data_IF_470455399872
#
_entry.id   IF_470455399872
#
_cell.length_a   1.000
_cell.length_b   1.000
_cell.length_c   1.000
_cell.angle_alpha   90.00
_cell.angle_beta   90.00
_cell.angle_gamma   90.00
#
_symmetry.space_group_name_H-M   'P 1'
#
loop_
_entity.id
_entity.type
_entity.pdbx_description
1 polymer ?
#
# COMPACT_ATOMS: atom_id res chain seq x y z
N UNK A 1 15.36 -37.92 44.81
CA UNK A 1 14.36 -36.42 44.16
C UNK A 1 13.94 -36.13 44.75
N UNK A 2 13.23 -34.96 45.47
CA UNK A 2 11.95 -34.80 46.29
C UNK A 2 10.97 -34.03 45.42
N UNK A 3 9.87 -34.01 45.02
CA UNK A 3 9.04 -33.28 44.49
C UNK A 3 9.43 -31.75 44.06
N UNK A 4 9.93 -30.85 44.92
CA UNK A 4 10.32 -29.47 45.09
C UNK A 4 11.80 -29.56 43.89
N UNK A 5 12.30 -30.49 44.15
CA UNK A 5 13.49 -30.16 43.05
C UNK A 5 13.02 -30.37 41.56
N UNK A 6 12.06 -31.71 41.42
CA UNK A 6 11.42 -32.04 40.42
C UNK A 6 10.83 -30.59 39.65
N UNK A 7 10.13 -30.09 40.24
CA UNK A 7 9.34 -28.92 39.71
C UNK A 7 10.16 -27.84 39.39
N UNK A 8 11.40 -27.44 39.74
CA UNK A 8 12.03 -26.56 40.20
C UNK A 8 13.02 -26.89 38.57
N UNK A 9 13.30 -28.39 37.99
CA UNK A 9 14.15 -28.41 37.23
C UNK A 9 13.34 -28.38 35.99
N UNK A 10 11.98 -28.76 36.00
CA UNK A 10 11.13 -28.63 35.21
C UNK A 10 10.70 -27.42 34.47
N UNK A 11 10.91 -26.28 35.68
CA UNK A 11 11.13 -24.94 35.33
C UNK A 11 11.90 -24.51 34.96
N UNK A 12 13.25 -24.62 35.33
CA UNK A 12 14.21 -23.86 34.63
C UNK A 12 14.97 -24.27 33.42
N UNK A 13 14.28 -25.82 32.92
CA UNK A 13 14.42 -26.80 31.79
C UNK A 13 13.67 -26.15 30.61
N UNK A 14 12.02 -25.94 31.58
CA UNK A 14 11.19 -24.97 30.73
C UNK A 14 11.51 -24.33 30.04
N UNK A 15 11.73 -23.21 31.01
CA UNK A 15 12.17 -21.17 31.17
C UNK A 15 13.22 -21.38 29.88
N UNK A 16 14.60 -22.41 29.53
CA UNK A 16 15.68 -22.60 28.38
C UNK A 16 15.15 -22.85 27.30
N UNK A 17 14.18 -23.73 26.69
CA UNK A 17 13.67 -24.42 26.17
C UNK A 17 12.48 -23.08 25.57
N UNK A 18 12.07 -22.63 26.19
CA UNK A 18 11.29 -21.16 25.61
C UNK A 18 11.75 -20.34 25.06
N UNK A 19 13.24 -19.84 26.24
CA UNK A 19 14.10 -19.10 25.58
C UNK A 19 15.00 -19.40 23.93
N UNK A 20 15.21 -20.53 23.97
CA UNK A 20 15.55 -21.35 22.59
C UNK A 20 14.50 -20.72 21.49
N UNK A 21 13.47 -21.51 21.92
CA UNK A 21 12.23 -21.07 20.48
C UNK A 21 12.29 -19.61 20.47
N UNK A 22 11.97 -18.79 21.44
CA UNK A 22 12.16 -17.13 20.96
C UNK A 22 13.01 -16.54 20.43
N UNK A 23 14.35 -17.40 20.39
CA UNK A 23 15.35 -16.88 19.97
C UNK A 23 15.29 -17.63 18.00
N UNK A 24 14.82 -18.27 18.29
CA UNK A 24 14.58 -19.34 16.50
C UNK A 24 13.43 -18.61 15.63
N UNK A 25 12.27 -18.11 16.72
CA UNK A 25 11.31 -17.11 16.19
C UNK A 25 11.95 -15.97 15.61
N UNK A 26 12.52 -15.40 16.73
CA UNK A 26 13.59 -14.06 16.01
C UNK A 26 14.41 -13.78 14.98
N UNK A 27 15.11 -15.07 14.99
CA UNK A 27 15.87 -15.06 13.80
C UNK A 27 15.22 -15.73 12.37
N UNK A 28 14.08 -16.06 12.18
CA UNK A 28 12.92 -17.00 11.55
C UNK A 28 12.45 -15.17 10.86
N UNK A 29 11.83 -14.18 11.88
CA UNK A 29 11.37 -13.06 11.87
C UNK A 29 12.16 -12.34 11.29
N UNK A 30 13.18 -12.47 11.36
CA UNK A 30 14.30 -11.16 10.80
C UNK A 30 14.43 -11.61 9.20
N UNK A 31 14.98 -13.27 9.37
CA UNK A 31 14.87 -13.58 7.68
C UNK A 31 13.74 -13.13 6.82
N UNK A 32 12.45 -13.16 7.94
CA UNK A 32 11.27 -12.85 6.77
C UNK A 32 11.06 -11.32 6.43
N UNK A 33 11.73 -10.57 7.26
CA UNK A 33 11.48 -9.06 6.85
C UNK A 33 12.44 -8.70 5.83
N UNK A 34 13.84 -9.48 5.88
CA UNK A 34 15.09 -8.89 4.83
C UNK A 34 14.43 -10.04 3.85
N UNK A 35 13.54 -10.60 3.53
CA UNK A 35 12.88 -11.56 2.52
C UNK A 35 12.03 -10.35 1.37
N UNK A 36 11.32 -9.85 3.11
CA UNK A 36 10.15 -8.65 2.31
C UNK A 36 10.59 -7.23 1.67
N UNK A 37 11.81 -7.06 2.46
CA UNK A 37 12.44 -5.78 1.56
C UNK A 37 13.86 -6.03 0.61
N UNK A 38 13.93 -7.34 0.59
CA UNK A 38 14.70 -7.59 -0.90
C UNK A 38 13.36 -7.93 -1.95
N UNK A 39 12.49 -8.55 -1.61
CA UNK A 39 11.91 -8.50 -2.78
C UNK A 39 10.89 -6.69 -3.22
N UNK A 40 10.99 -6.13 -2.30
CA UNK A 40 10.33 -4.98 -2.53
C UNK A 40 11.36 -3.71 -2.97
N UNK A 41 12.67 -4.13 -2.60
CA UNK A 41 13.46 -3.65 -3.85
C UNK A 41 13.66 -3.72 -5.24
N UNK A 42 13.61 -5.21 -4.99
CA UNK A 42 13.45 -5.89 -6.70
C UNK A 42 12.07 -5.16 -7.12
N UNK A 43 11.04 -5.66 -7.01
CA UNK A 43 9.74 -5.04 -7.63
C UNK A 43 9.95 -3.41 -8.03
N UNK A 44 10.19 -2.31 -6.83
CA UNK A 44 10.57 -1.19 -6.96
C UNK A 44 11.99 -0.52 -7.74
N UNK A 45 12.50 -0.73 -7.52
CA UNK A 45 14.39 -0.84 -8.33
C UNK A 45 14.32 -1.60 -9.14
N UNK A 46 15.05 -2.65 -9.28
CA UNK A 46 15.58 -3.33 -10.35
C UNK A 46 15.86 -4.71 -9.21
N UNK A 47 15.91 -5.84 -10.17
CA UNK A 47 16.55 -7.28 -9.66
C UNK A 47 17.44 -7.25 -8.85
N UNK A 48 18.78 -6.35 -9.39
CA UNK A 48 20.12 -5.91 -8.78
C UNK A 48 19.71 -5.19 -7.41
N UNK A 49 18.72 -4.38 -7.06
CA UNK A 49 18.53 -3.75 -5.65
C UNK A 49 18.38 -5.09 -4.49
N UNK A 50 17.66 -6.06 -4.78
CA UNK A 50 17.67 -6.96 -3.98
C UNK A 50 19.17 -7.98 -3.66
N UNK A 51 20.00 -7.55 -4.62
CA UNK A 51 21.38 -8.17 -3.95
C UNK A 51 22.26 -7.10 -2.95
N UNK A 52 21.28 -6.34 -2.56
CA UNK A 52 22.21 -5.21 -1.83
C UNK A 52 22.03 -5.85 -0.10
N UNK A 53 23.01 -4.96 0.47
CA UNK A 53 23.41 -5.62 1.69
C UNK A 53 22.67 -5.64 3.13
N UNK A 54 21.16 -5.82 2.93
CA UNK A 54 19.91 -5.55 3.94
C UNK A 54 20.96 -6.18 5.13
N UNK A 55 20.17 -4.82 6.22
CA UNK A 55 20.52 -5.59 7.65
C UNK A 55 18.92 -5.13 8.28
N UNK A 56 18.75 -5.78 9.31
CA UNK A 56 18.01 -5.81 9.77
C UNK A 56 18.08 -4.29 10.95
N UNK A 57 17.27 -3.61 11.77
CA UNK A 57 17.64 -2.47 12.44
C UNK A 57 16.40 -3.00 13.65
N UNK A 58 16.92 -2.56 15.19
CA UNK A 58 16.22 -3.00 16.18
C UNK A 58 16.13 -1.98 17.04
N UNK A 59 17.57 -0.99 16.93
CA UNK A 59 17.77 -0.25 17.94
C UNK A 59 17.22 1.00 17.60
N UNK A 60 16.64 1.98 19.09
CA UNK A 60 15.89 2.78 19.05
C UNK A 60 14.31 2.91 18.39
N UNK A 61 13.83 1.81 17.80
CA UNK A 61 12.68 1.39 17.08
C UNK A 61 11.68 1.52 17.89
N UNK A 62 10.23 1.87 17.97
CA UNK A 62 9.00 1.19 18.63
C UNK A 62 8.71 -0.21 18.51
N UNK A 63 7.81 -0.61 19.28
CA UNK A 63 7.59 -2.19 19.63
C UNK A 63 7.06 -2.41 18.47
N UNK A 64 6.36 -2.18 18.05
CA UNK A 64 5.36 -1.79 16.75
C UNK A 64 5.77 -2.04 15.26
N UNK A 65 7.29 -2.04 15.40
CA UNK A 65 8.00 -1.46 14.06
C UNK A 65 9.14 -2.17 13.68
N UNK A 66 9.26 -2.64 12.44
CA UNK A 66 10.59 -3.38 11.88
C UNK A 66 10.74 -2.93 10.72
N UNK A 67 11.92 -2.88 11.02
CA UNK A 67 13.14 -2.01 9.76
C UNK A 67 14.21 -3.14 9.25
N UNK A 68 14.51 -2.83 7.55
CA UNK A 68 15.91 -3.20 7.26
C UNK A 68 16.10 -1.99 6.45
N UNK A 69 17.11 -1.99 6.20
CA UNK A 69 18.48 -1.18 5.85
C UNK A 69 19.36 -2.02 5.05
N UNK A 70 20.06 -1.25 3.82
CA UNK A 70 20.55 -1.51 2.33
C UNK A 70 21.79 0.01 2.34
N UNK A 71 22.78 0.22 2.07
CA UNK A 71 23.66 1.02 1.75
C UNK A 71 23.52 1.05 0.06
N UNK A 72 23.35 1.91 -0.25
CA UNK A 72 24.23 2.34 -2.05
C UNK A 72 24.80 1.68 -2.09
N UNK A 73 25.48 2.83 -1.83
CA UNK A 73 27.23 2.17 -1.90
C UNK A 73 28.13 2.47 -1.02
N UNK A 74 29.26 2.00 -0.71
CA UNK A 74 30.54 1.98 0.52
C UNK A 74 30.49 3.27 0.57
N UNK A 75 30.79 3.90 1.80
CA UNK A 75 31.42 5.22 1.37
C UNK A 75 30.54 6.48 1.69
N UNK A 76 29.13 6.21 1.19
CA UNK A 76 28.00 7.34 1.00
C UNK A 76 26.92 7.01 2.36
N UNK A 77 26.84 8.21 2.85
CA UNK A 77 25.66 7.97 4.49
C UNK A 77 24.50 7.52 4.24
N UNK A 78 23.92 7.89 2.39
CA UNK A 78 22.57 7.54 2.06
C UNK A 78 22.35 6.19 2.15
N UNK A 79 20.66 5.86 2.43
CA UNK A 79 20.72 4.23 2.56
C UNK A 79 19.23 4.13 2.26
N UNK A 80 18.52 2.72 1.69
CA UNK A 80 17.58 2.31 1.72
C UNK A 80 16.64 2.16 2.87
N UNK A 81 15.46 2.34 3.25
CA UNK A 81 15.08 1.61 5.00
C UNK A 81 13.97 0.91 3.90
N UNK A 82 13.62 -0.14 4.15
CA UNK A 82 12.10 -0.72 4.40
C UNK A 82 11.86 -0.64 5.62
N UNK A 83 10.24 -0.24 5.43
CA UNK A 83 10.04 -0.29 7.39
C UNK A 83 8.25 -1.32 7.16
N UNK A 84 8.19 -1.79 8.23
CA UNK A 84 6.68 -2.41 8.62
C UNK A 84 6.43 -1.42 10.18
N UNK A 85 5.29 -0.80 9.61
CA UNK A 85 4.51 -0.60 11.12
C UNK A 85 3.18 -0.79 11.69
N UNK A 86 3.15 -2.25 12.40
CA UNK A 86 2.01 -2.46 13.21
C UNK A 86 0.94 -1.77 13.42
N UNK A 87 1.53 -0.60 14.18
CA UNK A 87 0.44 0.14 15.03
C UNK A 87 -0.49 0.69 14.49
N UNK A 88 -0.57 0.74 12.65
CA UNK A 88 -1.66 1.11 11.81
C UNK A 88 -2.58 -0.07 11.89
N UNK A 89 -3.68 0.32 12.51
CA UNK A 89 -5.01 -0.45 12.82
C UNK A 89 -6.43 -0.31 11.52
N UNK A 90 -6.81 -1.31 10.61
CA UNK A 90 -6.39 -2.47 10.71
C UNK A 90 -5.34 -2.92 9.66
N UNK A 91 -4.97 -2.03 9.06
CA UNK A 91 -4.18 -2.35 7.42
C UNK A 91 -2.36 -2.23 8.22
N UNK A 92 -1.80 -3.32 8.06
CA UNK A 92 0.04 -3.21 8.45
C UNK A 92 0.15 -1.76 7.12
N UNK A 93 1.10 -1.09 7.50
CA UNK A 93 1.68 0.41 7.15
C UNK A 93 2.79 -0.63 6.66
N UNK A 94 3.30 -0.31 5.00
CA UNK A 94 4.42 -0.46 4.60
C UNK A 94 4.68 0.42 3.95
N UNK A 95 6.43 1.19 3.94
CA UNK A 95 7.04 2.40 3.49
C UNK A 95 8.38 1.73 2.90
N UNK A 96 8.66 2.00 1.84
CA UNK A 96 9.83 1.62 1.60
C UNK A 96 10.53 3.32 0.69
N UNK A 97 12.07 3.52 1.32
CA UNK A 97 12.49 5.42 1.69
C UNK A 97 13.72 5.18 1.40
N UNK A 98 13.89 6.41 0.84
CA UNK A 98 16.02 6.97 0.35
C UNK A 98 15.73 7.57 2.30
N UNK A 99 16.61 7.20 3.02
CA UNK A 99 17.10 8.01 3.74
C UNK A 99 18.36 9.06 3.17
N UNK A 100 18.36 10.26 3.64
CA UNK A 100 19.64 10.76 3.70
C UNK A 100 20.03 11.62 4.65
N UNK A 101 20.87 11.39 5.58
CA UNK A 101 21.49 11.89 6.61
C UNK A 101 21.86 13.66 6.34
N UNK A 102 21.89 14.27 7.18
CA UNK A 102 22.35 15.68 6.80
C UNK A 102 23.14 15.83 8.02
N UNK A 103 24.50 16.15 7.46
CA UNK A 103 25.94 16.09 8.44
C UNK A 103 25.58 17.80 8.68
N UNK A 104 24.92 18.61 8.31
CA UNK A 104 24.87 19.78 8.69
C UNK A 104 24.14 20.30 9.63
N UNK A 105 22.76 20.26 9.54
CA UNK A 105 21.49 19.57 10.46
C UNK A 105 21.72 19.11 11.27
N UNK A 106 21.90 17.63 11.40
CA UNK A 106 21.23 16.63 11.79
C UNK A 106 20.38 15.65 12.04
N UNK A 107 19.42 16.51 10.87
CA UNK A 107 18.34 16.12 10.91
C UNK A 107 18.15 15.07 9.32
N UNK A 108 17.77 13.58 9.52
CA UNK A 108 17.95 12.88 8.17
C UNK A 108 16.56 13.38 7.34
N UNK A 109 16.81 13.34 5.76
CA UNK A 109 16.07 13.81 4.87
C UNK A 109 14.86 12.30 4.53
N UNK A 110 14.33 12.59 4.54
CA UNK A 110 13.41 10.99 4.38
C UNK A 110 12.45 10.93 3.22
N UNK A 111 12.55 10.23 2.24
CA UNK A 111 11.76 10.67 1.07
C UNK A 111 11.26 9.36 0.30
N UNK A 112 10.19 8.89 0.27
CA UNK A 112 9.48 7.68 -0.57
C UNK A 112 10.29 7.67 -1.58
N UNK A 113 10.47 6.44 -2.04
CA UNK A 113 10.95 5.41 -3.35
C UNK A 113 9.86 4.46 -3.90
N UNK A 114 9.20 5.15 -5.25
CA UNK A 114 8.38 4.86 -5.92
C UNK A 114 8.55 4.20 -7.24
N UNK A 115 9.71 4.38 -7.63
CA UNK A 115 10.73 3.28 -8.69
C UNK A 115 12.21 3.61 -8.53
N UNK A 116 12.82 3.18 -9.63
CA UNK A 116 14.34 3.74 -9.72
C UNK A 116 14.42 4.68 -10.21
N UNK A 117 13.39 5.66 -11.42
CA UNK A 117 13.51 6.63 -12.03
C UNK A 117 13.45 7.84 -10.81
N UNK A 118 12.45 7.78 -9.80
CA UNK A 118 12.46 8.28 -8.78
C UNK A 118 13.39 8.70 -7.99
N UNK A 119 13.73 7.24 -7.72
CA UNK A 119 14.96 7.02 -6.75
C UNK A 119 16.28 7.76 -7.39
N UNK A 120 16.58 7.82 -8.81
CA UNK A 120 17.63 8.86 -9.07
C UNK A 120 17.25 10.29 -9.30
N UNK A 121 16.46 10.85 -9.26
CA UNK A 121 15.58 11.73 -9.26
C UNK A 121 16.29 12.39 -7.72
N UNK A 122 15.90 11.94 -6.69
CA UNK A 122 15.98 12.29 -5.30
C UNK A 122 17.45 12.37 -5.08
N UNK A 123 18.31 11.39 -5.89
CA UNK A 123 19.84 11.29 -5.65
C UNK A 123 20.75 12.76 -6.24
N UNK A 124 19.97 13.35 -7.39
CA UNK A 124 20.53 14.43 -8.10
C UNK A 124 19.69 15.65 -7.91
N UNK A 125 18.97 15.93 -6.75
CA UNK A 125 18.28 16.81 -5.81
C UNK A 125 19.76 17.68 -4.92
N UNK A 126 20.25 18.95 -5.24
CA UNK A 126 21.17 19.34 -4.27
C UNK A 126 21.27 18.98 -3.32
N UNK A 127 22.52 18.53 -2.61
CA UNK A 127 22.28 17.96 -0.88
C UNK A 127 21.74 19.67 -0.05
N UNK A 128 21.11 19.12 0.74
CA UNK A 128 20.57 19.94 1.65
C UNK A 128 20.95 21.27 2.14
N UNK A 129 20.71 22.58 1.77
CA UNK A 129 21.90 23.58 1.94
C UNK A 129 21.89 23.55 3.51
N UNK A 130 23.02 23.57 3.55
CA UNK A 130 23.31 23.95 5.55
C UNK A 130 22.31 25.68 5.63
N UNK A 131 21.46 25.04 6.41
CA UNK A 131 20.82 26.45 6.09
C UNK A 131 21.69 27.88 6.86
N UNK A 132 21.73 28.52 5.38
CA UNK A 132 21.97 29.81 5.11
C UNK A 132 20.69 30.64 6.40
N UNK A 133 21.64 31.48 7.58
CA UNK A 133 20.47 32.36 8.33
C UNK A 133 19.59 32.90 8.14
N UNK A 134 18.26 32.18 7.08
CA UNK A 134 17.01 33.06 7.15
C UNK A 134 16.25 32.48 7.98
N UNK A 135 16.26 33.15 9.44
CA UNK A 135 15.73 33.50 10.09
C UNK A 135 14.77 34.09 10.23
N UNK A 136 13.47 33.55 8.71
CA UNK A 136 12.32 33.91 8.74
C UNK A 136 11.96 32.68 9.41
N UNK A 137 11.24 32.95 10.93
CA UNK A 137 10.36 31.62 11.72
C UNK A 137 9.84 30.87 10.64
N UNK A 138 10.49 29.67 10.64
CA UNK A 138 9.45 28.43 9.70
C UNK A 138 8.35 28.52 11.00
N UNK A 139 7.21 29.42 10.28
CA UNK A 139 5.74 29.40 10.78
C UNK A 139 5.60 27.65 10.92
N UNK A 140 5.99 27.20 12.02
CA UNK A 140 5.29 25.81 12.54
C UNK A 140 3.50 25.93 11.94
N UNK A 141 3.46 25.21 10.99
CA UNK A 141 2.07 24.78 10.64
C UNK A 141 1.23 25.01 11.82
N UNK A 142 0.44 26.29 11.36
CA UNK A 142 -0.43 26.66 12.63
C UNK A 142 -1.64 24.96 13.18
N UNK A 143 -1.67 25.29 14.58
CA UNK A 143 -1.97 23.57 14.42
C UNK A 143 -3.47 23.05 14.02
N UNK A 144 -4.06 23.69 13.23
CA UNK A 144 -5.13 23.37 12.21
C UNK A 144 -4.77 23.58 10.73
N UNK A 145 -3.33 23.64 10.62
CA UNK A 145 -3.28 23.04 8.81
C UNK A 145 -3.64 22.03 8.35
N UNK A 146 -3.35 20.92 9.38
CA UNK A 146 -3.80 19.60 8.54
C UNK A 146 -5.06 19.59 8.53
N UNK A 147 -6.24 20.06 9.49
CA UNK A 147 -7.35 20.44 9.52
C UNK A 147 -7.96 21.13 8.10
N UNK A 148 -7.24 22.10 7.86
CA UNK A 148 -7.53 23.38 6.80
C UNK A 148 -7.15 21.79 5.14
N UNK A 149 -5.90 21.51 4.86
CA UNK A 149 -5.65 21.00 4.32
C UNK A 149 -7.07 19.64 3.86
N UNK A 150 -7.57 18.92 4.97
CA UNK A 150 -8.00 18.24 4.88
C UNK A 150 -9.68 18.65 4.64
N UNK A 151 -9.93 19.89 4.69
CA UNK A 151 -11.68 20.39 4.29
C UNK A 151 -11.25 20.67 3.02
N UNK A 152 -10.34 21.42 1.90
CA UNK A 152 -10.03 21.78 0.93
C UNK A 152 -10.22 20.43 -0.12
N UNK A 153 -8.95 19.12 0.63
CA UNK A 153 -9.32 18.21 -0.29
C UNK A 153 -10.92 17.51 -0.01
N UNK A 154 -11.79 17.63 0.78
CA UNK A 154 -13.42 17.03 1.10
C UNK A 154 -13.97 18.19 0.00
N UNK A 155 -13.64 19.44 -0.16
CA UNK A 155 -14.23 20.00 -1.34
C UNK A 155 -13.74 19.71 -2.58
N UNK A 156 -12.76 19.64 -2.68
CA UNK A 156 -12.12 19.05 -4.07
C UNK A 156 -12.80 17.40 -4.64
N UNK A 157 -12.70 16.54 -3.68
CA UNK A 157 -13.11 15.34 -3.89
C UNK A 157 -14.97 15.43 -4.30
N UNK A 158 -16.33 16.27 -3.61
CA UNK A 158 -17.52 16.42 -3.59
C UNK A 158 -17.53 17.18 -4.94
N UNK A 159 -16.80 18.11 -5.53
CA UNK A 159 -16.76 18.78 -6.55
C UNK A 159 -16.37 17.67 -7.55
N UNK A 160 -15.11 17.30 -7.92
CA UNK A 160 -14.82 16.13 -8.67
C UNK A 160 -15.87 15.30 -8.93
N UNK A 161 -16.94 14.35 -7.47
CA UNK A 161 -17.67 13.96 -7.89
C UNK A 161 -18.81 14.22 -8.43
N UNK A 162 -19.27 15.42 -8.31
CA UNK A 162 -20.36 16.22 -9.15
C UNK A 162 -19.97 16.24 -10.44
N UNK A 163 -18.63 16.68 -10.81
CA UNK A 163 -18.42 16.73 -11.85
C UNK A 163 -18.42 15.75 -12.82
N UNK A 164 -18.29 14.28 -12.27
CA UNK A 164 -18.10 13.21 -13.04
C UNK A 164 -19.33 12.84 -13.20
N UNK A 165 -20.55 13.06 -12.51
CA UNK A 165 -22.08 12.70 -12.52
C UNK A 165 -22.35 13.67 -13.35
N UNK A 166 -22.13 14.57 -13.67
CA UNK A 166 -22.28 16.02 -14.36
C UNK A 166 -22.42 15.64 -15.80
N UNK A 167 -20.80 15.07 -16.62
CA UNK A 167 -19.93 14.52 -17.36
C UNK A 167 -20.87 13.31 -17.83
N UNK A 168 -21.27 12.42 -16.79
CA UNK A 168 -22.01 11.40 -17.20
C UNK A 168 -23.37 10.83 -16.72
N UNK A 169 -24.37 11.91 -16.97
CA UNK A 169 -25.89 11.71 -16.74
C UNK A 169 -26.04 10.13 -16.89
N UNK A 170 -25.84 9.61 -17.63
CA UNK A 170 -26.10 8.20 -18.09
C UNK A 170 -25.61 7.19 -17.73
N UNK A 171 -24.53 7.38 -16.64
CA UNK A 171 -24.22 5.81 -15.99
C UNK A 171 -24.79 5.92 -14.61
N UNK A 172 -25.11 7.14 -14.55
CA UNK A 172 -26.35 6.32 -13.07
C UNK A 172 -24.83 6.79 -11.61
N UNK A 173 -23.87 7.32 -11.55
CA UNK A 173 -23.05 7.44 -10.86
C UNK A 173 -23.49 7.53 -9.34
N UNK A 174 -23.08 6.85 -8.13
CA UNK A 174 -23.05 6.84 -7.02
C UNK A 174 -21.90 6.97 -6.32
N UNK A 175 -22.04 7.76 -5.25
CA UNK A 175 -20.80 7.79 -4.56
C UNK A 175 -21.47 6.30 -3.40
N UNK A 176 -20.64 5.72 -3.48
CA UNK A 176 -20.50 4.59 -2.39
C UNK A 176 -19.80 4.88 -0.79
N UNK A 177 -18.23 5.30 -0.99
CA UNK A 177 -17.17 5.79 -0.02
C UNK A 177 -16.25 6.90 -0.34
N UNK A 178 -16.29 7.55 0.52
CA UNK A 178 -15.41 8.42 0.29
C UNK A 178 -14.09 8.42 1.87
N UNK A 179 -12.74 8.06 1.04
CA UNK A 179 -11.93 8.20 1.91
C UNK A 179 -10.80 9.22 2.10
N UNK A 180 -10.66 9.74 3.47
CA UNK A 180 -9.53 10.79 3.54
C UNK A 180 -8.97 11.23 4.62
N UNK A 181 -7.62 10.57 4.71
CA UNK A 181 -6.76 10.77 5.28
C UNK A 181 -5.31 11.65 5.45
N UNK A 182 -5.05 11.96 6.73
CA UNK A 182 -4.09 13.19 6.98
C UNK A 182 -2.59 13.00 7.62
N UNK A 183 -1.70 12.67 7.28
CA UNK A 183 -0.43 11.86 7.96
C UNK A 183 -0.15 12.91 8.79
N UNK A 184 0.75 13.97 8.20
CA UNK A 184 1.19 15.09 8.61
C UNK A 184 1.21 16.72 7.91
N UNK A 185 1.69 17.45 8.49
CA UNK A 185 0.95 18.67 7.75
C UNK A 185 1.66 18.58 5.89
N UNK A 186 1.16 18.23 5.03
CA UNK A 186 0.74 18.62 3.63
C UNK A 186 0.81 16.92 3.56
N UNK A 187 0.43 16.06 4.01
CA UNK A 187 0.52 14.86 3.11
C UNK A 187 -0.91 14.39 3.51
N UNK A 188 -1.74 14.44 2.90
CA UNK A 188 -3.17 13.75 2.56
C UNK A 188 -3.71 13.09 1.15
N UNK A 189 -3.94 11.65 1.97
CA UNK A 189 -4.59 11.01 0.92
C UNK A 189 -5.95 10.96 0.90
N UNK A 190 -6.77 11.10 -0.58
CA UNK A 190 -8.26 11.10 -0.90
C UNK A 190 -8.32 10.27 -2.00
N UNK A 191 -9.62 9.44 -1.67
CA UNK A 191 -9.90 8.35 -2.15
C UNK A 191 -11.31 8.45 -2.11
N UNK A 192 -11.67 8.40 -3.97
CA UNK A 192 -13.34 8.48 -3.91
C UNK A 192 -13.84 7.05 -5.08
N UNK A 193 -14.44 6.81 -4.28
CA UNK A 193 -15.55 5.29 -4.30
C UNK A 193 -16.41 5.36 -5.10
N UNK A 194 -16.57 5.22 -6.51
CA UNK A 194 -18.32 5.51 -7.40
C UNK A 194 -18.34 3.95 -7.86
N UNK A 195 -19.81 4.03 -7.80
CA UNK A 195 -20.38 2.88 -8.15
C UNK A 195 -21.39 3.18 -9.64
N UNK A 196 -21.02 2.63 -10.89
CA UNK A 196 -22.24 2.87 -12.33
C UNK A 196 -23.44 1.89 -11.97
N UNK A 197 -24.44 2.05 -12.97
CA UNK A 197 -25.36 1.23 -12.75
C UNK A 197 -25.12 0.22 -13.51
N UNK A 198 -24.16 -0.08 -14.58
CA UNK A 198 -23.83 -0.81 -15.26
C UNK A 198 -22.49 -1.12 -15.58
N UNK A 199 -21.55 -2.37 -15.95
CA UNK A 199 -20.86 -2.26 -16.55
C UNK A 199 -20.46 -1.78 -18.25
N UNK A 200 -21.08 -1.50 -18.88
CA UNK A 200 -21.28 -0.38 -20.01
C UNK A 200 -21.30 1.09 -19.50
N UNK A 201 -22.40 1.51 -18.27
CA UNK A 201 -22.16 2.88 -18.14
C UNK A 201 -20.57 2.94 -17.60
N UNK A 202 -19.95 2.25 -16.15
CA UNK A 202 -18.49 1.85 -15.61
C UNK A 202 -17.63 2.01 -17.20
N UNK A 203 -17.50 1.00 -17.91
CA UNK A 203 -16.77 1.55 -19.46
C UNK A 203 -16.78 2.77 -19.87
N UNK A 204 -17.61 2.91 -20.27
CA UNK A 204 -17.87 4.44 -20.84
C UNK A 204 -17.03 5.47 -19.68
N UNK A 205 -17.42 5.66 -18.39
CA UNK A 205 -16.82 6.37 -17.54
C UNK A 205 -15.15 6.51 -17.30
N UNK A 206 -14.80 4.84 -17.40
CA UNK A 206 -13.27 4.44 -17.34
C UNK A 206 -12.71 5.19 -18.69
N UNK A 207 -13.13 4.90 -19.94
CA UNK A 207 -12.50 5.36 -20.59
C UNK A 207 -12.86 6.87 -21.03
N UNK A 208 -13.43 7.88 -20.35
CA UNK A 208 -13.07 9.45 -20.54
C UNK A 208 -12.19 9.67 -19.42
N UNK A 209 -11.88 8.92 -18.17
CA UNK A 209 -10.81 8.55 -17.19
C UNK A 209 -9.39 8.33 -18.03
N UNK A 210 -9.50 8.09 -19.01
CA UNK A 210 -8.42 7.20 -19.69
C UNK A 210 -7.53 6.43 -18.94
N UNK A 211 -8.57 4.98 -18.37
CA UNK A 211 -8.07 4.19 -17.51
C UNK A 211 -8.80 3.12 -18.10
N UNK A 212 -8.42 1.57 -18.08
CA UNK A 212 -8.69 0.55 -18.39
C UNK A 212 -9.85 -0.13 -17.09
N UNK A 213 -10.30 -0.60 -18.16
CA UNK A 213 -11.81 -1.85 -17.06
C UNK A 213 -11.90 -3.02 -16.88
N UNK A 214 -10.93 -3.84 -16.14
CA UNK A 214 -10.90 -4.64 -15.24
C UNK A 214 -12.21 -5.55 -14.97
N UNK A 215 -12.23 -6.44 -15.55
CA UNK A 215 -13.60 -7.52 -16.06
C UNK A 215 -13.58 -8.66 -15.19
N UNK A 216 -14.81 -9.17 -14.45
CA UNK A 216 -14.68 -11.04 -13.84
C UNK A 216 -15.88 -11.52 -13.49
N UNK A 217 -16.32 -12.58 -14.36
CA UNK A 217 -17.68 -13.12 -14.06
C UNK A 217 -17.69 -13.59 -12.78
N UNK A 218 -18.18 -13.71 -11.51
CA UNK A 218 -18.91 -14.48 -10.59
C UNK A 218 -20.42 -14.94 -11.05
N UNK A 219 -20.12 -16.19 -10.65
CA UNK A 219 -21.37 -17.52 -10.21
C UNK A 219 -21.83 -17.42 -8.73
N UNK A 220 -22.83 -16.66 -8.63
CA UNK A 220 -23.71 -16.65 -7.37
C UNK A 220 -24.57 -18.30 -7.46
N UNK A 221 -24.08 -19.00 -6.77
CA UNK A 221 -24.75 -20.55 -6.31
C UNK A 221 -26.18 -19.91 -5.82
N UNK A 222 -26.63 -21.80 -5.12
CA UNK A 222 -28.40 -21.24 -4.91
C UNK A 222 -28.11 -20.40 -3.04
N UNK A 223 -28.97 -19.55 -2.80
CA UNK A 223 -30.41 -20.30 -3.44
C UNK A 223 -30.51 -18.95 -4.01
N UNK A 224 -30.00 -17.95 -4.98
CA UNK A 224 -30.30 -16.69 -5.49
C UNK A 224 -29.20 -17.01 -6.98
N UNK A 225 -29.29 -17.99 -7.91
CA UNK A 225 -28.59 -18.26 -9.38
C UNK A 225 -28.33 -17.10 -10.02
N UNK A 226 -26.97 -16.58 -10.08
CA UNK A 226 -26.61 -15.37 -10.92
C UNK A 226 -25.45 -15.34 -11.05
N UNK A 227 -25.17 -15.20 -12.54
CA UNK A 227 -23.72 -14.63 -13.07
C UNK A 227 -23.52 -13.45 -12.97
N UNK A 228 -22.78 -12.41 -12.06
CA UNK A 228 -22.81 -11.53 -12.49
C UNK A 228 -21.29 -10.81 -12.96
N UNK A 229 -21.64 -10.22 -14.29
CA UNK A 229 -20.32 -9.32 -14.55
C UNK A 229 -20.11 -7.97 -13.20
N UNK A 230 -18.39 -8.57 -12.75
CA UNK A 230 -17.77 -7.34 -12.15
C UNK A 230 -17.07 -6.17 -12.67
N UNK A 231 -17.14 -5.60 -12.84
CA UNK A 231 -16.13 -4.39 -13.05
C UNK A 231 -15.81 -3.51 -12.18
N UNK A 232 -14.21 -3.27 -12.51
CA UNK A 232 -13.38 -2.13 -11.82
C UNK A 232 -12.16 -1.44 -12.49
N UNK A 233 -12.40 -0.18 -12.18
CA UNK A 233 -11.16 0.94 -12.58
C UNK A 233 -10.70 1.51 -11.71
N UNK A 234 -9.71 2.16 -11.84
CA UNK A 234 -9.11 2.84 -10.79
C UNK A 234 -8.29 4.37 -12.00
N UNK A 235 -8.55 5.35 -11.25
CA UNK A 235 -7.52 6.69 -11.88
C UNK A 235 -7.09 7.40 -10.75
N UNK A 236 -6.51 8.43 -11.21
CA UNK A 236 -5.99 9.95 -10.24
C UNK A 236 -6.44 10.81 -10.98
N UNK A 237 -7.56 11.51 -10.47
CA UNK A 237 -8.01 13.32 -11.17
C UNK A 237 -7.71 14.12 -10.23
N UNK A 238 -7.28 15.19 -10.38
CA UNK A 238 -6.74 16.14 -9.63
C UNK A 238 -6.23 16.24 -8.33
N UNK A 239 -5.68 14.23 -8.06
CA UNK A 239 -4.99 14.19 -7.05
C UNK A 239 -5.40 13.94 -6.06
N UNK A 240 -6.74 12.88 -6.58
CA UNK A 240 -7.76 12.07 -5.49
C UNK A 240 -7.42 10.63 -6.44
N UNK A 241 -7.58 9.55 -6.05
CA UNK A 241 -7.67 8.63 -6.33
C UNK A 241 -9.26 7.91 -6.28
N UNK A 242 -9.60 7.64 -7.60
CA UNK A 242 -11.33 7.24 -8.50
C UNK A 242 -10.92 5.64 -8.25
N UNK A 243 -11.85 5.33 -7.53
CA UNK A 243 -12.51 3.75 -7.59
C UNK A 243 -13.64 3.66 -8.31
N UNK A 244 -13.47 3.01 -9.58
CA UNK A 244 -14.91 2.94 -10.30
C UNK A 244 -15.26 1.58 -10.41
N UNK A 245 -16.56 1.20 -9.60
CA UNK A 245 -16.76 -0.56 -10.18
C UNK A 245 -18.24 -0.21 -10.31
N UNK A 246 -18.59 -1.69 -10.69
CA UNK A 246 -19.73 -1.66 -10.96
C UNK A 246 -20.45 -3.35 -11.26
N UNK A 247 -21.58 -3.42 -11.32
CA UNK A 247 -21.99 -5.19 -11.42
C UNK A 247 -22.92 -5.02 -12.57
N UNK A 248 -23.16 -6.01 -13.31
CA UNK A 248 -24.59 -6.56 -14.69
C UNK A 248 -25.10 -7.84 -14.26
N UNK A 249 -25.67 -8.22 -14.05
CA UNK A 249 -26.61 -9.80 -13.75
C UNK A 249 -26.37 -9.68 -14.99
N UNK A 250 -26.04 -11.11 -15.46
CA UNK A 250 -26.13 -11.64 -16.92
C UNK A 250 -27.82 -11.95 -17.42
N UNK A 251 -27.92 -12.22 -18.50
CA UNK A 251 -29.75 -12.42 -18.60
C UNK A 251 -29.27 -14.38 -18.43
N UNK A 252 -30.35 -14.90 -18.29
CA UNK A 252 -30.78 -16.83 -18.01
C UNK A 252 -29.24 -16.93 -19.56
N UNK A 253 -29.50 -16.88 -20.62
CA UNK A 253 -29.33 -17.36 -21.95
C UNK A 253 -27.63 -16.76 -21.97
N UNK A 254 -27.49 -15.81 -21.05
CA UNK A 254 -26.34 -15.50 -21.57
C UNK A 254 -25.47 -15.68 -20.41
N UNK A 255 -25.86 -16.55 -19.36
CA UNK A 255 -25.47 -17.49 -17.79
C UNK A 255 -25.58 -18.45 -18.20
N UNK A 256 -26.09 -19.26 -19.60
CA UNK A 256 -25.94 -20.29 -19.99
C UNK A 256 -25.11 -20.27 -20.69
N UNK A 257 -24.71 -19.47 -21.88
CA UNK A 257 -23.86 -19.56 -22.54
C UNK A 257 -22.41 -19.18 -22.17
N UNK A 258 -22.20 -19.02 -20.87
CA UNK A 258 -20.98 -18.75 -20.04
C UNK A 258 -20.63 -19.75 -19.31
N UNK A 259 -21.70 -20.55 -18.74
CA UNK A 259 -21.62 -22.10 -18.24
C UNK A 259 -20.76 -22.71 -19.17
N UNK A 260 -21.40 -22.83 -20.25
CA UNK A 260 -20.98 -24.00 -21.79
C UNK A 260 -19.80 -23.52 -21.57
N UNK A 261 -18.98 -22.12 -22.09
CA UNK A 261 -17.94 -21.98 -22.03
C UNK A 261 -17.26 -22.32 -20.98
N UNK A 262 -17.26 -22.15 -19.74
CA UNK A 262 -16.73 -23.15 -18.99
C UNK A 262 -16.00 -24.51 -18.64
N UNK A 263 -17.15 -25.00 -19.26
CA UNK A 263 -17.23 -26.49 -19.45
C UNK A 263 -16.48 -27.06 -20.36
N UNK A 264 -16.63 -26.64 -21.61
CA UNK A 264 -15.43 -26.69 -23.03
C UNK A 264 -13.74 -25.82 -22.65
N UNK A 265 -13.76 -25.31 -21.40
CA UNK A 265 -12.47 -24.89 -21.17
C UNK A 265 -11.33 -26.19 -20.31
N UNK A 266 -13.12 -26.92 -19.34
CA UNK A 266 -12.05 -27.67 -18.79
C UNK A 266 -11.91 -28.69 -19.26
N UNK A 267 -12.80 -29.14 -20.20
CA UNK A 267 -12.93 -30.93 -20.97
C UNK A 267 -11.47 -30.84 -21.70
N UNK A 268 -10.85 -29.44 -22.39
CA UNK A 268 -10.08 -29.45 -23.25
C UNK A 268 -8.28 -29.66 -22.75
N UNK A 269 -8.57 -30.24 -21.13
CA UNK A 269 -6.91 -29.71 -20.36
C UNK A 269 -6.82 -31.21 -19.94
N UNK A 270 -7.57 -32.38 -20.12
CA UNK A 270 -7.42 -33.67 -19.61
C UNK A 270 -6.90 -34.46 -21.02
N UNK A 271 -5.75 -33.88 -21.97
CA UNK A 271 -5.42 -34.77 -22.92
C UNK A 271 -4.04 -34.68 -23.22
N UNK A 272 -3.38 -35.02 -21.79
CA UNK A 272 -1.77 -35.23 -21.96
C UNK A 272 -1.46 -37.24 -21.98
#
# INVERSE_FOLDING_TARGET
MNLIELALTTYTEGTAHEAERAEEYAAAAREELLRFARACASSTLSADAADLDWQVTTEGLPKEMEEARALLVPGRPEYLRYRINHAASPDVEVSFELVQPCQACGNDRISLVTSLFHLGALLHQDPHPADEEDQAPKEEPGPLLSVQVLEVRAVAMTGLAQRLRAEHPDAGLTVTNTSLFGHHDGDTSATLHLEATSVNAARAVAAALGTDLATRFVDHGAPYPAVLEHAKASAIVDGIDVELTAFTKLSDDEAAAWHAQQNQATEGGESE
#
